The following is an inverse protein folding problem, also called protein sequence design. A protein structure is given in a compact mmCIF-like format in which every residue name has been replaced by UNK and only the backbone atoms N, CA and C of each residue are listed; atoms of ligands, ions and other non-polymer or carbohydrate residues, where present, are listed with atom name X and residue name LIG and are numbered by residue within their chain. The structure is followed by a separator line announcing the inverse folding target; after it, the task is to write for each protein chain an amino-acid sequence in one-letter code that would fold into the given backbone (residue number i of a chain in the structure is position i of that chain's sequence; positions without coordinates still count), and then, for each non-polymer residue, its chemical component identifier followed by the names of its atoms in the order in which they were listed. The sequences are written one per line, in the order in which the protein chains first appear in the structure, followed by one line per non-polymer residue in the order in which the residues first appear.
data_IF_362923117648
#
_entry.id   IF_362923117648
#
_cell.length_a   1.000
_cell.length_b   1.000
_cell.length_c   1.000
_cell.angle_alpha   90.00
_cell.angle_beta   90.00
_cell.angle_gamma   90.00
#
_symmetry.space_group_name_H-M   'P 1'
#
loop_
_entity.id
_entity.type
_entity.pdbx_description
1 polymer ?
#
# COMPACT_ATOMS: atom_id res chain seq x y z
N UNK A 1 -30.55 -25.80 25.59
CA UNK A 1 -29.52 -25.13 25.20
C UNK A 1 -28.51 -25.68 24.75
N UNK A 2 -28.07 -26.18 23.93
CA UNK A 2 -26.75 -26.19 23.27
C UNK A 2 -25.63 -25.24 24.07
N UNK A 3 -24.48 -25.90 25.16
CA UNK A 3 -23.66 -24.66 25.39
C UNK A 3 -22.58 -24.61 23.88
N UNK A 4 -22.61 -23.45 23.77
CA UNK A 4 -21.75 -22.92 22.60
C UNK A 4 -20.39 -23.23 22.49
N UNK A 5 -19.44 -24.52 21.52
CA UNK A 5 -18.25 -24.35 22.14
C UNK A 5 -17.46 -22.86 21.63
N UNK A 6 -16.76 -22.30 22.92
CA UNK A 6 -16.06 -21.13 23.19
C UNK A 6 -14.64 -21.36 22.23
N UNK A 7 -13.77 -21.12 21.64
CA UNK A 7 -12.73 -20.93 20.97
C UNK A 7 -11.40 -20.78 22.16
N UNK A 8 -10.78 -22.25 22.62
CA UNK A 8 -9.69 -21.68 23.22
C UNK A 8 -8.34 -22.26 23.23
N UNK A 9 -7.32 -21.44 23.13
CA UNK A 9 -6.00 -22.57 23.37
C UNK A 9 -5.41 -23.25 24.13
N UNK A 10 -5.29 -24.77 23.70
CA UNK A 10 -4.76 -25.60 24.84
C UNK A 10 -3.14 -25.81 24.62
N UNK A 11 -2.75 -24.49 25.14
CA UNK A 11 -1.08 -24.22 24.84
C UNK A 11 -0.56 -25.71 26.31
N UNK A 12 0.61 -26.02 25.70
CA UNK A 12 1.44 -26.68 26.32
C UNK A 12 3.14 -26.59 26.75
N UNK A 13 3.28 -26.28 27.83
CA UNK A 13 4.81 -25.86 28.21
C UNK A 13 4.53 -24.33 27.98
N UNK A 14 5.36 -24.26 28.57
CA UNK A 14 6.16 -22.27 28.80
C UNK A 14 5.55 -22.03 27.22
N UNK A 15 4.86 -20.84 27.16
CA UNK A 15 4.45 -20.72 25.94
C UNK A 15 5.29 -18.90 25.41
N UNK A 16 6.05 -18.77 24.58
CA UNK A 16 6.18 -17.35 24.38
C UNK A 16 5.37 -16.88 23.02
N UNK A 17 4.83 -15.43 23.25
CA UNK A 17 4.20 -15.03 22.31
C UNK A 17 4.70 -14.00 21.30
N UNK A 18 4.66 -14.31 20.01
CA UNK A 18 4.87 -12.74 19.36
C UNK A 18 3.84 -11.82 18.73
N UNK A 19 3.84 -11.14 18.54
CA UNK A 19 2.99 -9.97 17.80
C UNK A 19 3.76 -9.04 17.06
N UNK A 20 3.93 -9.44 15.41
CA UNK A 20 4.18 -8.72 14.67
C UNK A 20 3.43 -7.50 14.16
N UNK A 21 3.12 -6.53 14.92
CA UNK A 21 1.87 -5.52 14.30
C UNK A 21 1.85 -4.93 13.60
N UNK A 22 2.74 -5.10 12.63
CA UNK A 22 2.64 -4.09 11.00
C UNK A 22 1.90 -5.25 10.34
N UNK A 23 2.34 -6.50 10.49
CA UNK A 23 1.55 -7.81 10.29
C UNK A 23 0.11 -7.85 10.25
N UNK A 24 -0.15 -8.13 12.24
CA UNK A 24 -1.57 -8.24 12.42
C UNK A 24 -2.38 -6.43 11.91
N UNK A 25 -1.84 -5.47 11.65
CA UNK A 25 -2.61 -3.98 11.30
C UNK A 25 -3.20 -4.30 9.56
N UNK A 26 -1.70 -4.93 9.04
CA UNK A 26 -2.21 -5.41 7.52
C UNK A 26 -3.70 -5.96 7.83
N UNK A 27 -4.19 -6.62 8.70
CA UNK A 27 -5.40 -7.74 8.75
C UNK A 27 -6.46 -7.09 8.35
N UNK A 28 -6.55 -5.80 8.56
CA UNK A 28 -7.68 -4.62 8.67
C UNK A 28 -7.85 -3.58 8.47
N UNK A 29 -6.26 -2.95 7.94
CA UNK A 29 -6.44 -1.29 7.57
C UNK A 29 -6.81 -1.41 5.99
N UNK A 30 -6.58 -2.20 5.13
CA UNK A 30 -6.65 -2.08 3.57
C UNK A 30 -8.42 -3.09 3.06
N UNK A 31 -9.38 -2.26 3.29
CA UNK A 31 -10.46 -3.24 2.90
C UNK A 31 -10.25 -4.24 1.91
N UNK A 32 -9.22 -3.42 1.07
CA UNK A 32 -9.57 -4.20 -0.54
C UNK A 32 -8.11 -5.09 -0.47
N UNK A 33 -7.55 -5.17 0.76
CA UNK A 33 -6.62 -6.45 0.94
C UNK A 33 -7.20 -7.64 0.50
N UNK A 34 -6.61 -8.59 0.38
CA UNK A 34 -6.83 -10.51 0.55
C UNK A 34 -7.26 -10.94 2.25
N UNK A 35 -6.35 -10.33 2.69
CA UNK A 35 -5.85 -10.38 4.47
C UNK A 35 -7.09 -9.90 5.36
N UNK A 36 -7.87 -9.37 4.57
CA UNK A 36 -9.10 -8.11 5.14
C UNK A 36 -10.12 -8.92 5.79
N UNK A 37 -9.57 -8.64 7.41
CA UNK A 37 -11.13 -9.58 8.57
C UNK A 37 -12.04 -8.58 8.36
N UNK A 38 -12.53 -7.51 7.73
CA UNK A 38 -13.45 -6.71 8.50
C UNK A 38 -13.66 -6.16 9.61
N UNK A 39 -12.78 -6.42 10.32
CA UNK A 39 -12.78 -5.99 11.62
C UNK A 39 -11.41 -5.58 12.45
N UNK A 40 -11.48 -4.87 13.68
CA UNK A 40 -9.92 -4.25 14.18
C UNK A 40 -9.78 -5.10 15.42
N UNK A 41 -8.51 -5.67 15.37
CA UNK A 41 -7.61 -6.37 16.66
C UNK A 41 -7.54 -5.10 17.45
N UNK A 42 -8.36 -5.39 18.82
CA UNK A 42 -8.38 -4.50 19.92
C UNK A 42 -7.20 -4.93 20.41
N UNK A 43 -5.50 -3.70 20.90
CA UNK A 43 -4.43 -4.33 21.55
C UNK A 43 -4.41 -4.55 22.72
N UNK A 44 -5.91 -3.38 23.53
CA UNK A 44 -6.08 -4.12 24.93
C UNK A 44 -6.50 -5.74 25.21
N UNK A 45 -7.80 -5.67 24.27
CA UNK A 45 -8.60 -6.95 24.52
C UNK A 45 -7.49 -8.05 23.64
N UNK A 46 -6.56 -8.00 23.26
CA UNK A 46 -5.54 -8.93 22.44
C UNK A 46 -4.92 -9.37 23.97
N UNK A 47 -4.06 -8.42 24.56
CA UNK A 47 -3.21 -8.30 25.72
C UNK A 47 -3.94 -9.24 27.05
N UNK A 48 -4.96 -8.83 27.14
CA UNK A 48 -5.97 -8.99 28.48
C UNK A 48 -6.64 -10.51 28.47
N UNK A 49 -6.71 -11.30 26.57
CA UNK A 49 -7.21 -12.40 26.63
C UNK A 49 -5.57 -13.03 26.48
N UNK A 50 -4.33 -13.09 26.19
CA UNK A 50 -3.14 -13.93 25.89
C UNK A 50 -2.91 -13.96 27.10
N UNK A 51 -3.23 -12.39 28.28
CA UNK A 51 -2.70 -12.81 29.77
C UNK A 51 -3.37 -13.57 30.45
N UNK A 52 -4.32 -13.60 30.23
CA UNK A 52 -5.59 -14.65 30.81
C UNK A 52 -4.85 -16.49 30.98
N UNK A 53 -3.71 -16.79 29.72
CA UNK A 53 -3.34 -17.97 30.03
C UNK A 53 -2.04 -18.03 30.86
N UNK A 54 -1.78 -18.98 31.99
CA UNK A 54 -1.06 -19.36 33.04
C UNK A 54 0.14 -19.63 32.23
N UNK A 55 -0.16 -20.43 30.70
CA UNK A 55 1.05 -20.98 30.70
C UNK A 55 2.16 -19.75 29.80
N UNK A 56 1.65 -18.63 29.10
CA UNK A 56 1.99 -17.68 28.58
C UNK A 56 3.19 -16.80 29.38
N UNK A 57 4.21 -17.23 29.43
CA UNK A 57 5.01 -16.88 30.07
C UNK A 57 5.92 -15.10 29.94
N UNK A 58 5.86 -14.46 28.26
CA UNK A 58 5.89 -13.37 28.05
C UNK A 58 5.38 -12.87 26.48
N UNK A 59 5.02 -11.68 26.26
CA UNK A 59 3.98 -11.17 24.88
C UNK A 59 4.87 -10.23 24.69
N UNK A 60 5.34 -10.21 23.92
CA UNK A 60 6.52 -9.78 22.85
C UNK A 60 5.63 -8.97 21.61
N UNK A 61 5.88 -7.48 21.50
CA UNK A 61 4.58 -6.86 21.04
C UNK A 61 6.00 -5.79 20.00
N UNK A 62 5.51 -6.17 18.79
CA UNK A 62 6.70 -5.12 17.41
C UNK A 62 5.88 -4.49 16.68
N UNK A 63 6.72 -3.58 16.84
CA UNK A 63 5.72 -1.90 16.52
C UNK A 63 6.65 -0.71 15.21
N UNK A 64 5.99 -0.33 14.10
CA UNK A 64 6.95 1.42 14.06
C UNK A 64 5.98 1.78 14.70
N UNK A 65 7.10 3.32 14.67
CA UNK A 65 7.00 4.76 15.14
C UNK A 65 6.90 5.64 14.12
N UNK A 66 6.13 6.67 13.76
CA UNK A 66 6.53 7.76 12.42
C UNK A 66 6.25 8.75 13.85
N UNK A 67 7.29 9.76 14.20
CA UNK A 67 7.71 10.45 15.22
C UNK A 67 7.21 11.84 14.58
N UNK A 68 6.85 11.60 13.43
CA UNK A 68 6.22 13.40 12.57
C UNK A 68 4.92 12.78 12.97
N UNK A 69 4.14 11.92 13.80
CA UNK A 69 2.71 11.69 13.33
C UNK A 69 2.49 11.17 14.81
N UNK A 70 1.75 12.29 15.72
CA UNK A 70 0.67 12.31 16.53
C UNK A 70 -0.05 11.30 16.99
N UNK A 71 -0.78 10.74 16.50
CA UNK A 71 -1.39 9.57 16.20
C UNK A 71 -0.57 7.95 16.94
N UNK A 72 0.72 8.11 16.01
CA UNK A 72 1.71 7.30 15.85
C UNK A 72 2.07 7.26 17.59
N UNK A 73 2.19 8.66 17.33
CA UNK A 73 3.26 8.74 19.37
C UNK A 73 1.98 8.44 20.54
N UNK A 74 1.18 8.58 20.06
CA UNK A 74 -0.26 8.17 21.11
C UNK A 74 -0.30 6.80 21.03
N UNK A 75 -0.09 6.17 20.31
CA UNK A 75 -0.06 4.70 20.02
C UNK A 75 0.82 3.95 20.79
N UNK A 76 2.03 4.57 20.55
CA UNK A 76 3.29 4.08 21.16
C UNK A 76 3.59 3.81 23.07
N UNK A 77 2.52 5.09 23.14
CA UNK A 77 2.71 5.34 24.65
C UNK A 77 1.51 4.50 25.20
N UNK A 78 0.37 4.64 24.61
CA UNK A 78 -0.49 3.64 24.47
C UNK A 78 -0.03 1.80 24.82
N UNK A 79 0.94 1.49 23.92
CA UNK A 79 1.17 -0.01 23.92
C UNK A 79 2.42 0.01 25.37
N UNK A 80 3.02 0.92 25.31
CA UNK A 80 4.24 1.07 26.70
C UNK A 80 3.45 1.00 28.04
N UNK A 81 2.23 1.76 27.49
CA UNK A 81 1.77 1.38 29.08
C UNK A 81 0.53 0.13 29.54
N UNK A 82 0.83 -0.98 28.37
CA UNK A 82 -0.05 -1.88 28.92
C UNK A 82 0.14 -3.00 28.97
N UNK A 83 1.58 -3.05 29.72
CA UNK A 83 2.22 -4.02 29.92
C UNK A 83 2.88 -5.31 29.14
N UNK A 84 2.94 -5.22 28.25
CA UNK A 84 4.00 -5.68 26.95
C UNK A 84 5.26 -5.78 26.98
N UNK A 85 5.84 -6.94 26.95
CA UNK A 85 7.40 -6.42 26.52
C UNK A 85 7.50 -5.97 25.11
N UNK A 86 7.80 -4.90 24.74
CA UNK A 86 7.89 -4.16 23.71
C UNK A 86 9.43 -3.75 22.77
N UNK A 87 8.99 -4.00 21.80
CA UNK A 87 10.11 -3.83 20.88
C UNK A 87 9.25 -2.66 19.93
N UNK A 88 10.46 -1.01 19.51
CA UNK A 88 9.69 0.10 18.95
C UNK A 88 11.06 0.37 17.85
N UNK A 89 10.30 0.51 16.00
CA UNK A 89 11.76 0.93 15.80
C UNK A 89 11.15 2.28 15.05
N UNK A 90 11.79 2.94 14.82
CA UNK A 90 11.07 4.33 14.18
C UNK A 90 11.08 3.90 12.44
N UNK A 91 10.12 4.54 12.09
CA UNK A 91 9.96 4.26 9.85
C UNK A 91 10.52 4.59 9.67
N UNK A 92 11.06 4.06 8.50
CA UNK A 92 11.84 4.75 7.42
C UNK A 92 11.30 4.83 6.75
N UNK A 93 11.59 6.62 5.83
CA UNK A 93 11.34 6.41 4.51
C UNK A 93 12.03 6.33 3.63
N UNK A 94 12.28 5.53 2.17
CA UNK A 94 13.14 5.30 1.46
C UNK A 94 12.73 5.63 0.38
N UNK A 95 13.70 6.43 -0.47
CA UNK A 95 13.54 6.55 -1.74
C UNK A 95 12.66 5.51 -2.80
N UNK A 96 12.05 5.41 -3.47
CA UNK A 96 11.63 4.28 -4.13
C UNK A 96 11.34 4.80 -5.92
N UNK A 97 12.13 5.05 -6.65
CA UNK A 97 11.83 5.03 -8.12
C UNK A 97 10.78 4.26 -8.93
N UNK A 98 9.52 4.75 -8.75
CA UNK A 98 8.42 4.47 -9.87
C UNK A 98 8.73 3.78 -11.34
N UNK A 99 9.90 4.00 -11.94
CA UNK A 99 10.58 3.31 -13.02
C UNK A 99 11.22 1.93 -12.85
N UNK A 100 11.60 2.35 -11.91
CA UNK A 100 12.43 0.85 -11.63
C UNK A 100 11.74 -0.27 -11.28
N UNK A 101 10.48 -0.94 -10.83
CA UNK A 101 9.78 -1.39 -10.56
C UNK A 101 8.93 -1.80 -11.93
N UNK A 102 9.17 -3.00 -12.39
CA UNK A 102 8.82 -3.85 -13.60
C UNK A 102 7.33 -3.21 -13.81
N UNK A 103 6.11 -3.44 -13.04
CA UNK A 103 5.17 -2.91 -13.20
C UNK A 103 4.89 -1.71 -13.51
N UNK A 104 5.22 -0.89 -12.24
CA UNK A 104 5.15 0.45 -12.65
C UNK A 104 5.74 1.28 -13.89
N UNK A 105 6.65 0.68 -14.15
CA UNK A 105 7.44 1.32 -15.24
C UNK A 105 6.87 1.09 -16.56
N UNK A 106 5.88 -0.21 -16.95
CA UNK A 106 5.07 0.07 -18.06
C UNK A 106 3.91 1.20 -18.23
N UNK A 107 3.55 1.15 -16.70
CA UNK A 107 1.90 1.93 -16.73
C UNK A 107 3.06 3.07 -16.72
N UNK A 108 4.14 3.72 -16.36
CA UNK A 108 4.16 4.94 -16.23
C UNK A 108 5.13 5.32 -17.75
N UNK A 109 5.55 3.84 -18.67
CA UNK A 109 5.79 4.43 -19.95
C UNK A 109 4.30 4.49 -20.97
N UNK A 110 3.38 4.06 -20.60
CA UNK A 110 2.09 4.05 -20.84
C UNK A 110 1.78 5.58 -20.77
N UNK A 111 1.82 6.20 -19.43
CA UNK A 111 1.83 7.08 -19.44
C UNK A 111 2.43 8.26 -20.20
N UNK A 112 3.11 8.69 -19.76
CA UNK A 112 3.87 8.95 -20.93
C UNK A 112 4.30 9.37 -22.42
N UNK A 113 3.65 8.44 -22.90
CA UNK A 113 2.84 8.13 -24.70
C UNK A 113 2.50 8.85 -24.46
N UNK A 114 0.72 8.65 -24.10
CA UNK A 114 -0.33 9.47 -23.55
C UNK A 114 -0.33 11.18 -23.66
N UNK A 115 0.77 11.47 -22.46
CA UNK A 115 1.33 12.54 -22.25
C UNK A 115 1.69 13.37 -23.38
N UNK A 116 2.81 12.89 -24.12
CA UNK A 116 3.39 13.10 -25.52
C UNK A 116 2.53 13.26 -26.75
N UNK A 117 1.73 12.09 -26.71
CA UNK A 117 0.66 12.27 -28.08
C UNK A 117 -0.02 13.48 -27.69
N UNK A 118 -0.69 14.28 -26.65
CA UNK A 118 -1.36 15.31 -26.65
C UNK A 118 -0.69 16.55 -26.62
N UNK A 119 0.95 16.50 -26.04
CA UNK A 119 1.78 17.88 -26.46
C UNK A 119 1.97 17.91 -27.96
N UNK A 120 1.91 16.60 -28.37
CA UNK A 120 2.17 17.06 -29.95
C UNK A 120 1.13 17.44 -30.28
N UNK A 121 -0.03 17.01 -30.46
CA UNK A 121 -1.42 17.64 -30.90
C UNK A 121 -1.60 18.45 -30.70
N UNK A 122 -1.30 19.06 -29.09
CA UNK A 122 -1.79 21.24 -28.85
C UNK A 122 -0.22 21.86 -29.71
N UNK A 123 0.55 20.88 -30.25
CA UNK A 123 1.84 21.60 -30.89
C UNK A 123 1.15 21.74 -32.34
N UNK A 124 0.51 21.00 -33.24
CA UNK A 124 -0.24 20.95 -34.48
C UNK A 124 -1.97 21.51 -34.23
N UNK A 125 -2.17 22.40 -33.23
CA UNK A 125 -3.19 22.70 -33.13
C UNK A 125 -2.60 24.25 -32.96
N UNK A 126 -1.70 24.60 -32.56
CA UNK A 126 -0.84 25.84 -32.58
C UNK A 126 -0.65 25.90 -34.04
N UNK A 127 0.34 24.89 -34.71
CA UNK A 127 0.27 25.58 -36.13
C UNK A 127 -0.42 26.20 -36.69
N UNK A 128 -1.74 25.38 -36.80
CA UNK A 128 -3.12 25.70 -37.35
C UNK A 128 -3.82 26.92 -37.38
N UNK A 129 -3.70 27.10 -35.74
CA UNK A 129 -4.39 28.25 -35.72
C UNK A 129 -3.36 29.73 -36.30
N UNK A 130 -1.70 29.29 -36.10
CA UNK A 130 -1.02 30.37 -36.83
C UNK A 130 -1.42 30.44 -38.32
N UNK A 131 -1.95 29.33 -39.12
CA UNK A 131 -2.17 29.02 -40.51
C UNK A 131 -3.42 29.84 -40.91
N UNK A 132 -4.47 29.50 -39.82
CA UNK A 132 -5.61 30.27 -40.10
C UNK A 132 -5.30 32.21 -39.93
N UNK A 133 -5.03 32.36 -38.82
CA UNK A 133 -4.34 33.90 -38.58
C UNK A 133 -3.89 34.14 -39.77
N UNK A 134 -2.85 33.75 -40.80
CA UNK A 134 -2.13 34.46 -41.84
C UNK A 134 -3.31 34.37 -42.81
N UNK A 135 -4.33 33.27 -43.07
CA UNK A 135 -5.13 33.36 -44.16
C UNK A 135 -6.59 34.33 -43.70
N UNK A 136 -6.80 34.74 -42.63
CA UNK A 136 -7.69 35.85 -42.03
C UNK A 136 -6.75 37.11 -42.69
N UNK A 137 -5.82 37.25 -42.10
CA UNK A 137 -5.00 38.91 -42.64
C UNK A 137 -5.14 38.65 -44.04
N UNK A 138 -4.96 37.73 -45.02
CA UNK A 138 -4.59 38.17 -46.52
C UNK A 138 -6.10 38.38 -46.99
N UNK A 139 -7.63 37.61 -46.43
CA UNK A 139 -8.35 38.31 -46.82
C UNK A 139 -8.95 39.30 -46.25
N UNK A 140 -8.28 39.96 -45.22
CA UNK A 140 -9.10 41.02 -44.71
C UNK A 140 -8.01 42.80 -45.47
N UNK A 141 -6.80 42.22 -45.96
CA UNK A 141 -6.54 42.82 -46.85
C UNK A 141 -6.60 43.18 -48.38
N UNK A 142 -7.27 41.92 -48.96
CA UNK A 142 -8.03 41.71 -49.91
C UNK A 142 -9.32 42.70 -50.42
N UNK A 143 -9.97 42.85 -49.34
CA UNK A 143 -11.57 43.80 -49.36
C UNK A 143 -12.48 42.42 -49.91
N UNK A 144 -12.45 41.20 -49.79
CA UNK A 144 -13.16 40.43 -50.29
C UNK A 144 -13.90 39.78 -49.64
N UNK A 145 -14.91 39.38 -49.25
CA UNK A 145 -15.48 38.12 -48.43
C UNK A 145 -16.20 37.09 -49.09
N UNK A 146 -17.14 35.91 -48.74
CA UNK A 146 -17.82 34.85 -49.32
C UNK A 146 -19.33 35.29 -49.11
N UNK A 147 -19.74 35.40 -49.89
CA UNK A 147 -21.53 35.06 -49.98
C UNK A 147 -21.60 33.80 -49.32
N UNK A 148 -23.04 33.82 -49.09
CA UNK A 148 -23.79 32.17 -48.79
C UNK A 148 -23.90 31.42 -49.43
N UNK A 149 -23.70 31.88 -50.97
CA UNK A 149 -23.30 30.92 -52.12
C UNK A 149 -22.45 30.01 -52.36
N UNK A 150 -20.73 31.02 -51.86
CA UNK A 150 -19.70 30.65 -52.20
C UNK A 150 -19.07 31.70 -52.93
N UNK A 151 -20.03 32.72 -53.67
CA UNK A 151 -19.57 33.79 -54.63
C UNK A 151 -18.81 34.77 -53.95
N UNK A 152 -17.24 35.04 -54.57
CA UNK A 152 -16.73 36.43 -54.00
C UNK A 152 -17.60 37.41 -54.09
N UNK A 153 -17.40 38.31 -52.94
CA UNK A 153 -18.09 39.56 -53.22
C UNK A 153 -17.66 40.43 -52.35
N UNK A 154 -17.60 42.13 -52.46
CA UNK A 154 -16.76 43.08 -51.37
C UNK A 154 -17.48 43.13 -50.53
N UNK A 155 -17.12 42.59 -48.80
CA UNK A 155 -17.56 43.02 -47.72
C UNK A 155 -16.98 44.11 -46.70
N UNK A 156 -17.33 44.73 -46.42
CA UNK A 156 -16.68 45.58 -45.47
C UNK A 156 -16.84 44.66 -43.93
N UNK A 157 -15.46 44.03 -43.08
CA UNK A 157 -15.71 43.59 -41.99
C UNK A 157 -15.81 44.58 -40.66
N UNK A 158 -16.88 44.19 -40.10
CA UNK A 158 -16.91 44.76 -38.70
C UNK A 158 -15.22 44.93 -37.66
N UNK A 159 -14.46 45.68 -37.58
CA UNK A 159 -13.58 45.96 -37.36
C UNK A 159 -13.71 44.93 -35.40
N UNK A 160 -14.40 45.39 -34.98
CA UNK A 160 -14.71 45.32 -33.89
C UNK A 160 -14.70 43.42 -33.55
N UNK A 161 -15.41 43.08 -34.97
CA UNK A 161 -15.40 41.47 -34.83
C UNK A 161 -14.21 40.62 -35.16
N UNK A 162 -13.18 40.94 -35.75
CA UNK A 162 -12.44 41.20 -36.55
C UNK A 162 -11.28 40.94 -35.34
N UNK A 163 -11.50 41.99 -33.98
CA UNK A 163 -10.78 42.44 -33.34
C UNK A 163 -10.85 41.20 -32.12
N UNK A 164 -12.57 40.69 -31.88
CA UNK A 164 -12.64 39.78 -30.81
C UNK A 164 -12.13 38.35 -31.56
N UNK A 165 -12.26 38.28 -32.58
CA UNK A 165 -11.61 36.60 -33.10
C UNK A 165 -10.10 36.59 -33.19
N UNK A 166 -9.02 37.41 -33.52
CA UNK A 166 -8.15 37.58 -32.92
C UNK A 166 -7.90 37.41 -31.00
N UNK A 167 -7.83 37.88 -30.20
CA UNK A 167 -8.44 38.10 -29.61
C UNK A 167 -8.58 36.36 -28.75
N UNK A 168 -9.68 36.03 -28.84
CA UNK A 168 -9.89 34.01 -29.36
C UNK A 168 -9.16 33.41 -29.51
N UNK A 169 -7.95 33.52 -30.84
CA UNK A 169 -6.86 32.50 -31.23
C UNK A 169 -5.69 32.85 -30.09
N UNK A 170 -5.37 34.36 -29.97
CA UNK A 170 -4.45 34.36 -29.16
C UNK A 170 -4.70 33.80 -27.91
N UNK A 171 -5.92 33.75 -26.95
CA UNK A 171 -5.84 33.17 -25.91
C UNK A 171 -5.89 31.87 -26.06
N UNK A 172 -6.46 30.91 -26.97
CA UNK A 172 -6.16 29.37 -27.67
C UNK A 172 -4.74 29.03 -27.27
N UNK A 173 -3.75 29.95 -28.12
CA UNK A 173 -2.15 29.34 -28.32
C UNK A 173 -2.18 29.69 -27.08
N UNK A 174 -2.20 31.08 -26.65
CA UNK A 174 -1.59 30.89 -24.68
C UNK A 174 -2.17 29.72 -24.20
N UNK A 175 -3.49 29.00 -23.97
CA UNK A 175 -3.77 28.15 -22.92
C UNK A 175 -3.19 26.86 -23.73
N UNK A 176 -3.34 26.37 -24.74
CA UNK A 176 -2.41 25.15 -25.84
C UNK A 176 -0.93 25.32 -24.75
N UNK A 177 -0.34 26.45 -25.27
CA UNK A 177 1.48 26.83 -24.59
C UNK A 177 1.26 26.57 -23.22
N UNK A 178 0.27 26.75 -22.10
CA UNK A 178 0.32 26.60 -20.90
C UNK A 178 -0.44 25.28 -20.92
N UNK A 179 -0.60 24.54 -21.58
CA UNK A 179 -0.67 23.06 -21.13
C UNK A 179 0.09 22.00 -21.01
N UNK A 180 1.11 22.56 -22.13
CA UNK A 180 2.44 21.68 -22.90
C UNK A 180 3.35 21.55 -21.80
N UNK A 181 3.37 23.38 -20.85
CA UNK A 181 4.16 23.21 -19.84
C UNK A 181 3.99 22.81 -18.76
N UNK A 182 2.67 22.47 -18.46
CA UNK A 182 1.75 21.47 -17.23
C UNK A 182 2.09 20.37 -17.37
N UNK A 183 1.99 19.56 -18.49
CA UNK A 183 2.22 18.14 -18.90
C UNK A 183 3.70 18.16 -18.93
N UNK A 184 4.83 18.75 -19.58
CA UNK A 184 5.93 18.79 -18.88
C UNK A 184 6.43 19.02 -17.39
N UNK A 185 6.03 19.62 -16.69
CA UNK A 185 5.75 19.38 -15.00
C UNK A 185 5.54 18.44 -14.34
N UNK A 186 4.54 17.66 -15.05
CA UNK A 186 3.89 16.45 -14.98
C UNK A 186 4.93 15.61 -14.85
N UNK A 187 5.54 15.00 -16.39
CA UNK A 187 5.94 14.23 -16.48
C UNK A 187 7.57 14.34 -15.42
N UNK A 188 8.23 15.70 -15.09
CA UNK A 188 9.17 15.66 -14.11
C UNK A 188 8.59 15.00 -12.86
N UNK A 189 7.70 15.78 -12.43
CA UNK A 189 7.04 15.32 -10.84
C UNK A 189 6.92 13.84 -10.98
N UNK A 190 6.88 12.93 -12.25
CA UNK A 190 6.69 11.33 -11.90
C UNK A 190 8.23 10.78 -11.80
N UNK A 191 8.79 11.73 -12.58
CA UNK A 191 10.61 10.94 -12.66
C UNK A 191 10.46 10.83 -10.97
N UNK A 192 10.51 11.59 -9.93
CA UNK A 192 10.74 12.17 -8.54
C UNK A 192 10.54 11.15 -7.87
N UNK A 193 11.28 10.41 -7.25
CA UNK A 193 11.20 9.11 -6.64
C UNK A 193 10.07 9.70 -5.42
N UNK A 194 8.97 8.58 -5.28
CA UNK A 194 8.29 8.71 -4.02
C UNK A 194 8.79 8.03 -2.90
N UNK A 195 8.52 8.45 -1.72
CA UNK A 195 9.43 7.93 -0.85
C UNK A 195 8.11 6.87 0.03
N UNK A 196 8.77 5.63 -0.11
CA UNK A 196 8.22 4.38 0.37
C UNK A 196 8.22 4.04 1.96
N UNK A 197 7.13 4.06 2.55
CA UNK A 197 7.35 3.74 3.90
C UNK A 197 7.68 2.06 4.42
N UNK A 198 9.56 1.90 5.23
CA UNK A 198 9.90 0.57 6.03
C UNK A 198 9.52 0.70 6.71
N UNK A 199 9.41 -0.52 7.45
CA UNK A 199 9.13 -0.71 8.97
C UNK A 199 9.29 -2.38 9.43
N UNK A 200 10.13 -3.01 8.62
CA UNK A 200 10.06 -4.84 8.72
C UNK A 200 10.81 -4.85 10.74
N UNK A 201 10.31 -6.11 11.21
CA UNK A 201 11.06 -6.36 12.33
C UNK A 201 11.46 -8.12 12.14
N UNK A 202 11.44 -8.65 11.09
CA UNK A 202 11.72 -9.99 10.89
C UNK A 202 13.05 -10.76 11.15
N UNK A 203 14.14 -9.93 11.11
CA UNK A 203 15.49 -10.15 11.73
C UNK A 203 15.37 -9.64 13.52
N UNK A 204 14.59 -8.99 13.69
CA UNK A 204 14.98 -9.14 15.82
C UNK A 204 13.69 -9.90 16.18
N UNK A 205 12.71 -10.03 15.34
CA UNK A 205 12.00 -11.27 15.84
C UNK A 205 12.40 -12.44 15.61
N UNK A 206 13.04 -12.46 14.73
CA UNK A 206 13.81 -13.99 14.78
C UNK A 206 15.09 -14.41 15.90
N UNK A 207 15.82 -13.14 16.04
CA UNK A 207 16.89 -12.70 16.81
C UNK A 207 16.45 -13.20 18.17
N UNK A 208 15.33 -12.73 18.68
CA UNK A 208 14.48 -12.72 19.83
C UNK A 208 13.87 -13.76 20.49
N UNK A 209 13.28 -14.47 19.46
CA UNK A 209 12.84 -15.83 19.47
C UNK A 209 14.05 -16.79 20.05
N UNK A 210 15.14 -16.94 18.90
CA UNK A 210 16.65 -17.76 19.38
C UNK A 210 17.28 -17.66 20.52
N UNK A 211 17.07 -15.99 20.80
CA UNK A 211 17.96 -15.50 22.34
C UNK A 211 16.88 -16.76 23.35
N UNK A 212 15.78 -16.64 23.67
CA UNK A 212 14.50 -17.32 24.33
C UNK A 212 14.47 -18.48 23.82
N UNK A 213 15.06 -19.31 23.57
CA UNK A 213 15.27 -20.85 22.89
C UNK A 213 14.89 -21.56 24.30
N UNK A 214 15.78 -21.75 25.18
CA UNK A 214 15.61 -22.68 26.45
C UNK A 214 14.86 -21.43 27.26
N UNK A 215 14.00 -21.15 27.33
CA UNK A 215 12.81 -20.40 27.99
C UNK A 215 11.48 -21.02 27.63
N UNK A 216 11.10 -21.35 26.33
CA UNK A 216 10.04 -21.60 25.75
C UNK A 216 9.85 -22.99 24.96
N UNK A 217 8.65 -23.46 25.45
CA UNK A 217 8.51 -25.05 24.66
C UNK A 217 7.68 -24.79 23.04
N UNK A 218 6.61 -23.67 23.65
CA UNK A 218 5.53 -23.58 22.70
C UNK A 218 5.97 -22.13 21.77
N UNK A 219 6.01 -21.29 20.75
CA UNK A 219 5.59 -20.45 20.10
C UNK A 219 4.25 -20.17 20.10
N UNK A 220 3.72 -19.02 20.10
CA UNK A 220 2.50 -18.44 19.55
C UNK A 220 2.81 -16.98 18.95
N UNK A 221 3.04 -16.83 17.55
CA UNK A 221 3.25 -16.34 16.44
C UNK A 221 1.97 -15.48 16.38
N UNK A 222 1.73 -14.00 15.91
CA UNK A 222 0.78 -13.58 15.65
C UNK A 222 1.16 -12.93 13.98
N UNK A 223 1.66 -13.89 12.93
CA UNK A 223 1.77 -13.34 11.59
C UNK A 223 1.40 -14.58 10.63
N UNK A 224 1.10 -14.08 9.61
CA UNK A 224 1.09 -15.38 8.12
C UNK A 224 1.68 -15.04 7.32
N UNK A 225 2.99 -14.40 7.62
CA UNK A 225 3.94 -13.93 6.78
C UNK A 225 4.27 -15.23 6.14
N UNK A 226 4.83 -15.34 5.19
CA UNK A 226 5.78 -16.83 4.39
C UNK A 226 7.11 -17.05 5.02
N UNK A 227 7.61 -15.33 5.05
CA UNK A 227 9.44 -15.52 5.42
C UNK A 227 9.52 -15.69 6.94
N UNK A 228 8.76 -15.95 7.37
CA UNK A 228 8.37 -16.88 9.27
C UNK A 228 8.62 -18.53 8.76
N UNK A 229 8.85 -18.70 7.74
CA UNK A 229 8.40 -20.18 7.41
C UNK A 229 9.71 -21.05 8.08
N UNK A 230 10.75 -20.25 7.42
CA UNK A 230 11.80 -21.04 7.53
C UNK A 230 12.26 -21.06 9.39
N UNK A 231 12.15 -20.15 10.27
CA UNK A 231 12.07 -19.95 11.28
C UNK A 231 11.33 -21.19 12.05
N UNK A 232 9.76 -21.48 11.65
CA UNK A 232 9.24 -22.31 11.96
C UNK A 232 9.68 -23.85 11.80
N UNK A 233 10.23 -23.92 10.84
CA UNK A 233 10.88 -24.90 10.23
C UNK A 233 11.61 -25.06 11.28
N UNK A 234 13.12 -24.50 11.28
CA UNK A 234 13.79 -24.67 12.28
C UNK A 234 13.39 -25.00 13.91
N UNK A 235 12.53 -24.13 14.19
CA UNK A 235 12.18 -23.77 15.34
C UNK A 235 11.73 -25.66 16.03
N UNK A 236 10.66 -26.09 14.45
CA UNK A 236 10.04 -27.71 14.93
C UNK A 236 10.85 -28.70 15.08
N UNK A 237 12.18 -28.37 14.11
CA UNK A 237 13.43 -29.84 14.09
C UNK A 237 14.22 -29.47 15.69
N UNK A 238 14.36 -28.18 16.50
CA UNK A 238 14.69 -27.82 18.26
C UNK A 238 13.56 -28.61 18.95
N UNK A 239 12.62 -29.60 17.94
CA UNK A 239 11.27 -29.59 19.20
C UNK A 239 10.50 -28.72 19.66
N UNK A 240 10.29 -27.90 19.23
CA UNK A 240 9.13 -26.54 19.61
C UNK A 240 8.37 -27.24 19.12
N UNK A 241 7.12 -26.55 19.59
CA UNK A 241 5.57 -26.16 19.03
C UNK A 241 4.84 -24.75 18.96
N UNK A 242 4.54 -24.83 17.90
CA UNK A 242 4.26 -23.47 17.14
C UNK A 242 2.78 -23.17 16.41
N UNK A 243 2.50 -22.30 17.26
CA UNK A 243 0.79 -21.71 17.01
C UNK A 243 0.74 -20.89 15.82
N UNK A 244 0.62 -20.67 14.71
CA UNK A 244 0.74 -19.46 13.81
C UNK A 244 -0.69 -19.17 13.22
N UNK A 245 -0.91 -17.49 14.24
CA UNK A 245 -2.03 -16.93 13.63
C UNK A 245 -2.37 -16.01 12.73
N UNK A 246 -3.38 -16.21 11.99
CA UNK A 246 -3.48 -15.72 10.44
C UNK A 246 -5.04 -15.20 10.56
N UNK A 247 -4.94 -13.98 9.34
CA UNK A 247 -6.06 -13.78 8.88
C UNK A 247 -6.80 -14.52 7.78
N UNK A 248 -8.01 -14.47 7.70
CA UNK A 248 -8.52 -15.52 6.55
C UNK A 248 -7.82 -14.86 5.38
N UNK A 249 -7.69 -15.67 4.14
CA UNK A 249 -7.57 -15.95 2.98
C UNK A 249 -6.13 -15.56 2.74
N UNK A 250 -4.89 -15.71 3.54
CA UNK A 250 -3.53 -15.45 3.04
C UNK A 250 -2.73 -16.42 4.47
N UNK A 251 -2.20 -17.23 4.48
CA UNK A 251 -0.77 -17.49 4.90
C UNK A 251 -0.03 -17.90 3.47
N UNK A 252 1.46 -17.86 4.18
CA UNK A 252 2.45 -17.89 3.20
C UNK A 252 2.14 -19.17 2.58
N UNK A 253 2.49 -19.28 1.28
CA UNK A 253 2.65 -20.65 0.49
C UNK A 253 3.62 -21.86 1.12
N UNK A 254 4.63 -21.12 1.51
CA UNK A 254 5.76 -21.82 2.50
C UNK A 254 4.97 -22.48 3.80
N UNK A 255 4.07 -22.16 4.15
CA UNK A 255 3.61 -23.26 4.85
C UNK A 255 2.91 -24.53 4.55
N UNK A 256 2.19 -24.32 3.71
CA UNK A 256 1.83 -25.06 2.75
C UNK A 256 2.56 -26.45 2.61
N UNK A 257 3.29 -26.19 1.88
CA UNK A 257 4.87 -26.90 2.29
C UNK A 257 5.28 -27.38 3.09
N UNK A 258 5.60 -26.71 4.12
CA UNK A 258 5.25 -27.37 5.47
C UNK A 258 5.33 -28.23 6.12
N UNK A 259 3.42 -27.95 6.00
CA UNK A 259 2.94 -28.97 6.85
C UNK A 259 2.41 -30.24 5.88
N UNK A 260 3.10 -30.35 4.40
CA UNK A 260 3.01 -31.41 3.95
C UNK A 260 4.00 -32.30 4.49
N UNK A 261 5.42 -31.56 4.41
CA UNK A 261 6.93 -31.81 4.88
C UNK A 261 6.94 -32.62 6.73
N UNK A 262 5.73 -31.86 7.44
CA UNK A 262 5.55 -32.38 8.77
C UNK A 262 5.06 -33.54 8.95
N UNK A 263 4.17 -34.05 7.43
CA UNK A 263 3.24 -34.96 7.87
C UNK A 263 3.51 -36.33 7.39
N UNK A 264 4.51 -35.95 6.22
CA UNK A 264 5.11 -36.77 6.20
C UNK A 264 6.62 -37.32 6.87
N UNK A 265 6.96 -36.96 8.04
CA UNK A 265 7.76 -37.24 9.17
C UNK A 265 7.09 -37.30 10.06
N UNK A 266 5.83 -37.72 9.81
CA UNK A 266 5.23 -37.70 11.46
C UNK A 266 5.15 -36.81 12.25
N UNK A 267 5.41 -35.66 12.33
CA UNK A 267 5.56 -34.16 12.79
C UNK A 267 4.41 -33.28 13.16
N UNK A 268 3.05 -33.40 12.30
CA UNK A 268 2.22 -32.66 12.36
C UNK A 268 1.79 -32.16 13.26
N UNK A 269 1.65 -32.47 14.57
CA UNK A 269 1.14 -32.12 15.58
C UNK A 269 2.66 -30.91 16.33
N UNK A 270 3.11 -30.59 15.64
CA UNK A 270 3.75 -29.80 15.91
C UNK A 270 3.75 -28.19 15.60
N UNK A 271 2.69 -28.09 14.51
CA UNK A 271 2.00 -26.83 13.70
C UNK A 271 0.98 -27.10 14.03
N UNK A 272 0.17 -26.18 14.30
CA UNK A 272 -0.67 -25.39 14.66
C UNK A 272 -0.99 -24.16 13.78
N UNK A 273 -2.35 -24.29 12.58
CA UNK A 273 -2.13 -22.94 12.03
C UNK A 273 -3.74 -22.49 12.27
N UNK A 274 -3.81 -21.37 13.17
CA UNK A 274 -5.37 -20.84 13.73
C UNK A 274 -5.58 -19.61 12.38
N UNK A 275 -6.85 -19.85 12.50
CA UNK A 275 -7.01 -18.55 11.72
C UNK A 275 -7.37 -17.21 12.96
N UNK A 276 -7.01 -16.25 12.65
CA UNK A 276 -7.96 -15.04 13.56
C UNK A 276 -9.42 -14.91 13.39
N UNK A 277 -10.10 -15.16 12.56
CA UNK A 277 -11.34 -15.50 12.75
C UNK A 277 -12.24 -15.83 14.45
N UNK A 278 -11.07 -16.69 14.33
CA UNK A 278 -11.83 -17.81 15.41
C UNK A 278 -11.49 -16.69 16.90
N UNK A 279 -10.58 -15.78 16.94
CA UNK A 279 -10.61 -14.89 18.23
C UNK A 279 -11.26 -13.46 18.35
N UNK A 280 -12.25 -13.45 16.86
CA UNK A 280 -12.60 -12.38 16.88
C UNK A 280 -13.38 -11.73 18.40
N UNK A 281 -14.07 -12.58 18.42
CA UNK A 281 -15.23 -12.58 19.98
C UNK A 281 -14.68 -11.96 21.15
N UNK A 282 -13.19 -11.86 21.32
CA UNK A 282 -12.18 -11.58 22.43
C UNK A 282 -11.47 -10.33 21.98
N UNK A 283 -10.99 -10.19 20.50
CA UNK A 283 -9.87 -9.73 20.29
C UNK A 283 -10.30 -8.29 19.60
N UNK A 284 -11.63 -8.13 18.88
CA UNK A 284 -12.14 -7.32 18.45
C UNK A 284 -12.67 -6.21 18.98
N UNK A 285 -12.09 -5.08 18.47
CA UNK A 285 -12.71 -3.50 19.22
C UNK A 285 -14.42 -4.14 19.35
#
# INVERSE_FOLDING_TARGET
METRKIFKFKLQGKTLVIIDWANVYGWFSDPNSRNYLGWEVDPKKLFEYLKSYPEIMDINFYYGVELDKPKSVAFKNEIEAMGYSHRSKEVKRVPAALETTAYFKVIVQKLFDVLDNVKNTNSDLSRRLYDLLKKLEGVLDSGYGLSTNGELTYVFFNEEQVKEIYELIEGLDSDLKKLNVDITELQSAIKEPVRRRKCDFDVEISRDIYNSLSKFETLLIFSGDGDYAALVEDLISKGKKIIVVFANGHIGKEYEQLVEKLSKNGLKNRLFLCSAQKLREFISK
#
